data_IF_132585563233
#
_entry.id   IF_132585563233
#
_cell.length_a   1.000
_cell.length_b   1.000
_cell.length_c   1.000
_cell.angle_alpha   90.00
_cell.angle_beta   90.00
_cell.angle_gamma   90.00
#
_symmetry.space_group_name_H-M   'P 1'
#
loop_
_entity.id
_entity.type
_entity.pdbx_description
1 polymer ?
#
# COMPACT_ATOMS: atom_id res chain seq x y z
N UNK A 1 26.25 110.33 35.10
CA UNK A 1 27.01 109.42 33.94
C UNK A 1 25.79 108.09 34.09
N UNK A 2 25.70 107.90 32.56
CA UNK A 2 24.55 106.61 32.53
C UNK A 2 25.76 105.51 32.49
N UNK A 3 25.53 104.98 32.98
CA UNK A 3 25.95 103.21 32.64
C UNK A 3 25.29 102.19 31.59
N UNK A 4 26.01 102.24 30.67
CA UNK A 4 25.15 101.54 29.52
C UNK A 4 25.75 100.04 30.00
N UNK A 5 24.58 99.19 30.18
CA UNK A 5 25.32 97.71 30.38
C UNK A 5 25.18 96.85 29.00
N UNK A 6 25.91 96.14 28.78
CA UNK A 6 26.17 95.46 27.21
C UNK A 6 25.46 94.48 28.19
N UNK A 7 24.58 93.42 27.18
CA UNK A 7 23.80 92.39 28.07
C UNK A 7 25.47 91.15 27.56
N UNK A 8 25.15 90.27 28.46
CA UNK A 8 26.15 88.50 27.80
C UNK A 8 25.89 88.49 26.66
N UNK A 9 26.71 88.00 25.80
CA UNK A 9 26.51 87.20 24.46
C UNK A 9 25.85 85.86 24.50
N UNK A 10 24.96 86.08 23.72
CA UNK A 10 24.09 84.31 23.69
C UNK A 10 24.87 83.51 22.75
N UNK A 11 24.53 82.47 23.73
CA UNK A 11 25.74 81.21 23.58
C UNK A 11 24.63 80.07 23.28
N UNK A 12 24.90 79.45 23.02
CA UNK A 12 24.22 77.99 22.60
C UNK A 12 25.14 76.25 22.76
N UNK A 13 24.58 75.63 23.41
CA UNK A 13 25.24 74.05 23.20
C UNK A 13 24.24 72.95 23.12
N UNK A 14 24.59 72.75 22.30
CA UNK A 14 23.26 71.83 21.63
C UNK A 14 24.15 69.73 21.69
N UNK A 15 23.36 69.25 22.72
CA UNK A 15 23.54 67.85 22.39
C UNK A 15 21.92 67.00 21.68
N UNK A 16 23.06 65.69 21.51
CA UNK A 16 21.83 64.75 21.08
C UNK A 16 22.32 63.48 21.06
N UNK A 17 21.00 62.60 20.78
CA UNK A 17 21.41 61.35 20.98
C UNK A 17 21.51 60.48 19.50
N UNK A 18 21.29 59.29 19.62
CA UNK A 18 21.53 58.10 18.57
C UNK A 18 19.82 58.07 18.13
N UNK A 19 19.51 57.89 17.05
CA UNK A 19 18.24 57.33 16.85
C UNK A 19 18.38 55.54 16.84
N UNK A 20 18.31 54.98 18.23
CA UNK A 20 18.39 53.58 18.15
C UNK A 20 17.84 52.82 16.85
N UNK A 21 16.84 52.75 16.28
CA UNK A 21 16.29 52.34 15.13
C UNK A 21 16.22 53.18 13.71
N UNK A 22 16.49 52.20 13.02
CA UNK A 22 16.57 52.73 11.72
C UNK A 22 15.17 53.23 10.99
N UNK A 23 15.33 54.60 10.52
CA UNK A 23 14.09 55.46 10.23
C UNK A 23 13.41 56.39 11.36
N UNK A 24 14.12 55.91 12.24
CA UNK A 24 13.34 56.23 14.00
C UNK A 24 13.72 57.87 14.56
N UNK A 25 13.83 58.36 15.04
CA UNK A 25 13.80 60.15 15.67
C UNK A 25 14.79 59.55 16.78
N UNK A 26 15.46 60.91 17.28
CA UNK A 26 16.48 60.96 18.34
C UNK A 26 16.08 62.64 18.93
N UNK A 27 16.42 62.45 20.07
CA UNK A 27 16.26 63.56 20.75
C UNK A 27 17.72 64.54 20.47
N UNK A 28 17.26 65.85 20.11
CA UNK A 28 17.92 67.14 20.09
C UNK A 28 17.80 68.01 21.22
N UNK A 29 18.83 68.59 22.06
CA UNK A 29 18.62 69.85 22.74
C UNK A 29 19.48 70.72 22.84
N UNK A 30 18.75 71.82 22.54
CA UNK A 30 19.35 72.94 22.91
C UNK A 30 19.58 74.28 24.14
N UNK A 31 20.63 73.84 24.77
CA UNK A 31 21.04 74.99 25.99
C UNK A 31 21.54 76.06 25.41
N UNK A 32 20.67 77.18 25.93
CA UNK A 32 21.05 78.46 25.99
C UNK A 32 21.36 79.23 26.88
N UNK A 33 22.29 80.05 27.00
CA UNK A 33 22.82 81.31 27.99
C UNK A 33 23.34 82.24 27.68
N UNK A 34 23.54 83.40 28.33
CA UNK A 34 23.53 84.86 27.90
C UNK A 34 22.57 85.44 27.27
N UNK A 35 22.60 86.21 26.78
CA UNK A 35 21.44 87.18 26.09
C UNK A 35 20.72 87.39 26.97
N UNK A 36 19.16 87.63 26.74
CA UNK A 36 18.65 88.36 27.53
C UNK A 36 17.08 87.45 27.58
N UNK A 37 16.87 86.65 27.96
CA UNK A 37 15.41 85.77 28.58
C UNK A 37 14.32 86.64 28.26
N UNK A 38 13.69 86.21 27.62
CA UNK A 38 12.92 84.55 27.23
C UNK A 38 13.42 84.71 25.46
N UNK A 39 13.96 83.23 25.57
CA UNK A 39 14.67 82.92 24.30
C UNK A 39 13.63 81.99 23.57
N UNK A 40 13.41 82.34 22.37
CA UNK A 40 12.59 81.42 21.47
C UNK A 40 13.73 80.22 20.91
N UNK A 41 13.15 78.77 20.53
CA UNK A 41 13.99 77.83 19.98
C UNK A 41 13.22 77.33 18.95
N UNK A 42 13.82 77.56 17.82
CA UNK A 42 13.24 77.00 16.43
C UNK A 42 14.08 76.11 15.65
N UNK A 43 13.48 74.50 16.05
CA UNK A 43 14.25 73.83 15.08
C UNK A 43 13.78 73.33 13.56
N UNK A 44 14.47 72.77 12.63
CA UNK A 44 13.84 72.80 11.16
C UNK A 44 13.05 72.24 10.83
N UNK A 45 12.69 71.37 11.07
CA UNK A 45 11.25 70.57 11.41
C UNK A 45 10.40 71.05 12.07
N UNK A 46 10.23 72.28 12.09
CA UNK A 46 9.00 73.31 12.82
C UNK A 46 9.15 73.17 14.35
N UNK A 47 9.47 72.35 15.23
CA UNK A 47 9.13 72.19 16.25
C UNK A 47 10.12 73.66 17.11
N UNK A 48 8.87 74.51 18.26
CA UNK A 48 9.18 75.67 18.56
C UNK A 48 9.81 75.49 20.34
N UNK A 49 10.91 74.58 20.39
CA UNK A 49 10.94 73.90 21.96
C UNK A 49 12.53 73.97 21.86
N UNK A 50 13.17 73.71 23.44
CA UNK A 50 14.35 73.41 24.23
C UNK A 50 14.43 71.98 23.50
N UNK A 51 13.86 71.48 23.18
CA UNK A 51 14.16 69.61 22.76
C UNK A 51 13.46 69.28 21.41
N UNK A 52 13.87 68.99 20.57
CA UNK A 52 13.78 68.19 19.49
C UNK A 52 14.02 66.76 19.66
N UNK A 53 12.59 66.19 18.43
CA UNK A 53 12.77 64.79 17.93
C UNK A 53 13.04 64.90 16.91
N UNK A 54 14.21 64.54 16.24
CA UNK A 54 14.59 64.57 14.95
C UNK A 54 14.97 63.03 14.22
N UNK A 55 14.97 63.00 13.00
CA UNK A 55 15.68 62.04 12.22
C UNK A 55 17.16 62.11 11.69
N UNK A 56 17.05 60.72 11.21
CA UNK A 56 19.04 60.92 11.01
C UNK A 56 19.14 61.98 9.61
N UNK A 57 20.32 62.11 9.93
CA UNK A 57 20.62 63.67 9.05
C UNK A 57 21.38 65.04 10.25
N UNK A 58 21.55 65.65 9.30
CA UNK A 58 21.84 67.43 9.46
C UNK A 58 21.01 68.08 10.12
N UNK A 59 20.37 68.75 10.82
CA UNK A 59 19.23 69.84 11.37
C UNK A 59 19.57 70.71 12.07
N UNK A 60 19.27 72.19 11.55
CA UNK A 60 19.55 73.39 12.43
C UNK A 60 18.62 73.87 13.07
N UNK A 61 19.25 74.32 14.40
CA UNK A 61 18.73 74.88 15.14
C UNK A 61 18.99 76.79 15.32
N UNK A 62 18.27 77.61 15.70
CA UNK A 62 18.08 78.76 15.83
C UNK A 62 17.49 79.21 17.10
N UNK A 63 18.28 80.00 17.93
CA UNK A 63 17.76 79.91 18.49
C UNK A 63 17.62 81.71 19.53
N UNK A 64 16.87 82.59 19.55
CA UNK A 64 16.93 84.35 19.56
C UNK A 64 16.48 84.64 20.67
N UNK A 65 16.79 85.54 21.47
CA UNK A 65 16.57 86.37 22.67
C UNK A 65 15.53 86.92 22.30
N UNK A 66 14.70 87.94 23.75
CA UNK A 66 13.76 88.93 23.65
C UNK A 66 14.18 90.10 23.00
N UNK A 67 15.52 90.51 23.01
CA UNK A 67 16.27 91.44 22.08
C UNK A 67 16.34 91.20 20.55
N UNK A 68 16.20 90.12 20.32
CA UNK A 68 16.55 89.97 18.25
C UNK A 68 17.25 89.37 17.93
N UNK A 69 18.87 89.46 19.40
CA UNK A 69 19.71 88.42 18.68
C UNK A 69 19.84 87.32 18.67
N UNK A 70 20.22 86.43 17.75
CA UNK A 70 19.79 84.79 16.96
C UNK A 70 21.42 84.54 17.47
N UNK A 71 21.36 82.81 17.44
CA UNK A 71 22.43 82.17 17.34
C UNK A 71 21.91 80.98 16.80
N UNK A 72 22.61 80.57 15.38
CA UNK A 72 22.52 79.00 14.79
C UNK A 72 23.58 78.13 15.21
N UNK A 73 22.80 77.00 15.36
CA UNK A 73 24.02 75.48 15.05
C UNK A 73 23.33 74.31 14.35
N UNK A 74 24.30 73.62 13.73
CA UNK A 74 23.90 72.52 13.19
C UNK A 74 23.77 70.98 14.24
N UNK A 75 23.12 69.98 14.37
CA UNK A 75 23.39 68.67 14.64
C UNK A 75 23.21 67.93 13.66
N UNK A 76 24.18 66.44 14.01
CA UNK A 76 24.03 65.25 12.76
C UNK A 76 23.39 64.24 13.93
N UNK A 77 22.15 63.95 13.65
CA UNK A 77 21.48 62.82 14.09
C UNK A 77 21.97 61.27 13.32
N UNK A 78 22.65 60.65 14.09
CA UNK A 78 22.92 59.35 13.27
C UNK A 78 22.00 58.24 13.84
N UNK A 79 21.83 57.16 12.76
CA UNK A 79 20.79 56.26 13.04
C UNK A 79 21.44 54.62 12.55
N UNK A 80 21.26 53.70 13.73
CA UNK A 80 21.51 52.10 13.85
C UNK A 80 21.37 51.91 12.07
N UNK A 81 21.63 50.78 11.40
CA UNK A 81 21.80 50.70 10.08
C UNK A 81 20.00 49.99 10.17
N UNK A 82 19.53 49.24 9.25
CA UNK A 82 18.31 48.65 9.59
C UNK A 82 18.83 47.03 9.46
N UNK A 83 18.18 46.38 9.91
CA UNK A 83 18.27 44.90 10.20
C UNK A 83 17.94 44.14 9.04
N UNK A 84 18.79 43.66 8.03
CA UNK A 84 18.42 42.92 7.02
C UNK A 84 18.87 41.12 7.44
N UNK A 85 17.91 40.32 7.08
CA UNK A 85 17.82 39.19 7.40
C UNK A 85 16.79 38.38 5.84
N UNK A 86 17.54 36.96 6.58
CA UNK A 86 17.19 36.18 5.47
C UNK A 86 16.60 34.92 5.84
N UNK A 87 16.20 34.29 5.59
CA UNK A 87 15.51 32.83 5.39
C UNK A 87 16.28 31.40 4.78
N UNK A 88 16.47 30.65 5.70
CA UNK A 88 17.01 29.05 4.96
C UNK A 88 15.08 28.25 5.31
N UNK A 89 14.63 27.35 4.27
CA UNK A 89 13.83 26.40 4.44
C UNK A 89 14.22 25.07 4.51
N UNK A 90 14.01 24.08 4.97
CA UNK A 90 13.47 23.04 4.91
C UNK A 90 11.82 22.68 4.38
N UNK A 91 12.07 22.05 3.71
CA UNK A 91 10.62 21.62 2.89
C UNK A 91 10.07 20.39 4.14
N UNK A 92 8.90 19.80 3.87
CA UNK A 92 8.40 18.37 4.78
C UNK A 92 8.67 17.28 4.01
N UNK A 93 9.09 16.45 4.39
CA UNK A 93 9.97 15.32 3.87
C UNK A 93 8.99 14.49 2.86
N UNK A 94 7.47 14.25 3.62
CA UNK A 94 6.85 13.13 3.16
C UNK A 94 5.00 13.83 3.27
N UNK A 95 4.38 13.70 2.47
CA UNK A 95 3.06 13.86 2.45
C UNK A 95 2.58 13.59 3.84
N UNK A 96 1.60 14.65 4.34
CA UNK A 96 0.87 14.45 5.67
C UNK A 96 1.53 14.93 6.96
N UNK A 97 3.33 15.13 6.99
CA UNK A 97 3.89 15.06 7.77
C UNK A 97 4.28 17.08 8.25
N UNK A 98 4.72 17.08 9.53
CA UNK A 98 4.97 18.26 9.84
C UNK A 98 6.28 18.81 10.18
N UNK A 99 7.15 18.47 9.48
CA UNK A 99 8.40 18.37 9.77
C UNK A 99 9.43 19.75 9.11
N UNK A 100 8.84 20.41 8.44
CA UNK A 100 9.49 21.66 7.41
C UNK A 100 9.77 22.59 8.93
N UNK A 101 10.77 23.46 8.51
CA UNK A 101 11.34 24.19 9.33
C UNK A 101 12.09 25.19 8.60
N UNK A 102 12.12 26.31 9.55
CA UNK A 102 12.71 27.75 8.95
C UNK A 102 13.58 28.21 9.94
N UNK A 103 15.14 28.56 9.31
CA UNK A 103 15.81 29.18 10.15
C UNK A 103 16.22 30.65 9.36
N UNK A 104 15.78 31.69 10.58
CA UNK A 104 16.06 32.71 10.05
C UNK A 104 17.96 33.37 10.41
N UNK A 105 18.51 33.78 9.46
CA UNK A 105 19.83 34.12 9.56
C UNK A 105 19.99 36.09 9.75
N UNK A 106 20.29 36.46 10.50
CA UNK A 106 21.00 37.93 10.37
C UNK A 106 21.76 38.06 9.62
N UNK A 107 21.58 39.01 8.50
CA UNK A 107 22.78 39.27 7.37
C UNK A 107 23.75 40.84 8.29
N UNK A 108 22.90 41.70 8.40
CA UNK A 108 23.63 43.26 8.77
C UNK A 108 22.71 43.89 9.85
N UNK A 109 22.67 44.55 10.52
CA UNK A 109 22.22 45.64 11.00
C UNK A 109 21.40 45.28 11.96
N UNK A 110 20.84 46.11 12.96
CA UNK A 110 20.37 45.75 14.44
C UNK A 110 21.40 45.78 15.51
N UNK A 111 20.81 45.87 16.88
CA UNK A 111 22.07 45.78 17.53
C UNK A 111 21.24 44.06 18.57
N UNK A 112 22.50 43.21 19.13
CA UNK A 112 22.24 41.60 19.24
C UNK A 112 22.30 41.90 20.88
N UNK A 113 21.42 41.07 21.21
CA UNK A 113 20.56 40.18 21.48
C UNK A 113 19.71 39.88 20.46
N UNK A 114 19.29 39.33 19.09
CA UNK A 114 17.61 39.18 18.65
C UNK A 114 16.52 38.51 19.26
N UNK A 115 15.80 38.63 19.02
CA UNK A 115 14.65 37.68 19.33
C UNK A 115 13.66 37.42 17.81
N UNK A 116 12.94 36.17 18.06
CA UNK A 116 11.85 35.76 16.58
C UNK A 116 10.69 35.68 17.35
N UNK A 117 9.74 36.13 16.30
CA UNK A 117 8.20 35.72 16.74
C UNK A 117 7.90 34.99 14.89
N UNK A 118 6.80 33.90 15.18
CA UNK A 118 6.12 33.60 13.93
C UNK A 118 4.51 34.45 13.57
N UNK A 119 4.10 34.26 12.60
CA UNK A 119 2.63 34.52 12.14
C UNK A 119 2.16 35.70 13.29
N UNK A 120 2.77 36.72 13.09
CA UNK A 120 2.30 37.75 14.25
C UNK A 120 2.01 37.50 15.87
N UNK A 121 2.56 36.43 16.42
CA UNK A 121 2.51 36.04 18.16
C UNK A 121 3.21 37.18 18.92
N UNK A 122 2.62 37.53 19.46
CA UNK A 122 3.29 38.43 20.33
C UNK A 122 4.29 37.94 21.48
N UNK A 123 5.13 36.54 21.42
CA UNK A 123 5.98 35.40 21.92
C UNK A 123 7.09 35.54 21.23
N UNK A 124 8.04 36.57 21.99
CA UNK A 124 9.14 36.30 21.17
C UNK A 124 10.10 34.74 21.97
N UNK A 125 11.22 34.52 20.81
CA UNK A 125 11.97 33.82 21.32
C UNK A 125 13.70 34.01 20.74
N UNK A 126 14.07 33.53 21.53
CA UNK A 126 15.68 33.44 21.18
C UNK A 126 16.44 32.45 20.27
N UNK A 127 15.59 31.33 20.16
CA UNK A 127 16.05 30.80 18.65
C UNK A 127 15.55 31.01 17.20
N UNK A 128 16.10 31.05 16.75
CA UNK A 128 16.22 31.80 15.41
C UNK A 128 15.67 30.43 14.23
N UNK A 129 15.43 29.01 15.03
CA UNK A 129 14.53 28.28 14.15
C UNK A 129 13.18 27.77 14.65
N UNK A 130 12.45 28.09 13.35
CA UNK A 130 11.03 27.41 13.69
C UNK A 130 10.79 26.14 12.95
N UNK A 131 10.67 25.46 13.96
CA UNK A 131 10.42 23.42 13.25
C UNK A 131 9.08 23.03 13.74
N UNK A 132 8.82 21.86 13.43
CA UNK A 132 7.28 21.23 13.22
C UNK A 132 6.33 22.40 12.29
N UNK A 133 6.62 22.81 11.17
CA UNK A 133 6.17 23.73 10.23
C UNK A 133 5.42 22.71 9.39
N UNK A 134 4.13 23.26 9.12
CA UNK A 134 3.34 22.65 8.13
C UNK A 134 3.40 23.34 6.33
N UNK A 135 2.45 23.03 5.34
CA UNK A 135 2.60 23.51 4.27
C UNK A 135 1.82 24.89 4.17
N UNK A 136 2.39 26.11 4.92
CA UNK A 136 1.65 26.80 4.22
C UNK A 136 3.27 28.38 4.62
N UNK A 137 2.44 29.38 4.04
CA UNK A 137 3.20 30.69 4.15
C UNK A 137 3.59 31.45 5.47
N UNK A 138 4.57 31.49 6.16
CA UNK A 138 4.82 31.88 7.24
C UNK A 138 5.71 33.23 7.56
N UNK A 139 5.14 34.03 8.46
CA UNK A 139 5.75 35.70 8.80
C UNK A 139 6.21 35.71 9.50
N UNK A 140 7.22 36.35 9.66
CA UNK A 140 8.46 36.31 10.76
C UNK A 140 8.52 37.79 11.45
N UNK A 141 8.63 38.23 12.80
CA UNK A 141 9.07 39.15 12.82
C UNK A 141 10.26 38.89 13.92
N UNK A 142 11.62 40.06 13.23
CA UNK A 142 12.44 39.98 13.91
C UNK A 142 12.85 41.22 14.95
N UNK A 143 12.98 41.06 15.85
CA UNK A 143 13.11 42.35 16.72
C UNK A 143 14.88 42.49 17.40
N UNK A 144 15.43 43.64 17.86
CA UNK A 144 16.24 43.47 18.51
C UNK A 144 16.55 43.80 19.42
N UNK A 145 17.34 44.24 20.55
CA UNK A 145 17.97 44.58 21.78
C UNK A 145 17.13 45.99 21.88
N UNK A 146 17.74 46.73 20.67
CA UNK A 146 17.11 47.86 21.20
C UNK A 146 14.90 47.92 20.77
N UNK A 147 14.73 47.22 20.46
CA UNK A 147 13.42 46.79 20.05
C UNK A 147 13.45 47.14 18.67
N UNK A 148 13.75 47.49 17.68
CA UNK A 148 13.91 47.47 16.50
C UNK A 148 12.99 46.42 15.62
N UNK A 149 12.14 46.27 15.20
CA UNK A 149 12.02 45.18 14.03
C UNK A 149 11.87 45.13 12.77
N UNK A 150 12.22 43.98 12.26
CA UNK A 150 11.94 43.94 10.80
C UNK A 150 10.92 42.34 10.39
N UNK A 151 10.74 42.21 8.83
CA UNK A 151 9.51 41.46 8.78
C UNK A 151 10.49 40.42 7.54
N UNK A 152 10.22 38.79 7.32
CA UNK A 152 10.57 38.52 6.55
C UNK A 152 9.45 37.61 6.35
N UNK A 153 9.45 36.97 5.50
CA UNK A 153 8.23 35.79 5.38
C UNK A 153 9.23 34.11 4.00
N UNK A 154 8.54 33.03 4.44
CA UNK A 154 8.67 31.91 3.36
C UNK A 154 7.57 31.15 3.74
N UNK A 155 7.20 30.10 2.52
CA UNK A 155 6.37 29.13 2.30
C UNK A 155 7.31 27.91 2.45
N UNK A 156 7.08 26.86 3.17
CA UNK A 156 7.11 25.55 3.72
C UNK A 156 6.14 24.97 2.16
N UNK A 157 6.49 23.69 1.44
CA UNK A 157 6.41 23.57 0.68
C UNK A 157 6.43 22.07 0.87
N UNK A 158 5.04 20.99 0.55
CA UNK A 158 4.66 19.79 0.64
C UNK A 158 4.95 18.87 -0.26
N UNK A 159 5.63 17.70 -0.52
CA UNK A 159 5.02 17.09 -1.67
C UNK A 159 4.37 15.92 -2.29
N UNK A 160 3.31 15.80 -3.02
CA UNK A 160 2.99 14.96 -3.60
C UNK A 160 2.82 13.34 -3.01
N UNK A 161 1.45 13.48 -2.04
CA UNK A 161 1.28 11.88 -1.83
C UNK A 161 1.98 10.66 -2.78
N UNK A 162 3.00 10.04 -2.35
CA UNK A 162 3.34 8.96 -2.90
C UNK A 162 2.46 8.05 -2.80
N UNK A 163 1.67 7.47 -3.94
CA UNK A 163 0.50 6.12 -4.52
C UNK A 163 1.52 5.00 -5.15
N UNK A 164 1.35 3.89 -4.35
CA UNK A 164 1.17 3.02 -6.08
C UNK A 164 -0.15 2.18 -6.15
N UNK A 165 0.00 1.95 -7.44
CA UNK A 165 -1.67 1.11 -8.12
C UNK A 165 -0.57 0.49 -8.65
N UNK A 166 -1.36 -1.01 -8.59
CA UNK A 166 -1.00 -2.59 -9.29
C UNK A 166 -1.97 -2.79 -10.08
N UNK A 167 -0.97 -3.36 -11.59
CA UNK A 167 -2.34 -4.75 -12.40
C UNK A 167 -1.31 -5.88 -11.72
N UNK A 168 -2.28 -6.58 -12.53
CA UNK A 168 -1.52 -8.22 -12.48
C UNK A 168 -2.47 -9.10 -13.78
N UNK A 169 -1.42 -9.97 -14.10
CA UNK A 169 -2.47 -11.16 -14.86
C UNK A 169 -2.13 -12.04 -14.59
N UNK A 170 -3.50 -12.90 -14.50
CA UNK A 170 -3.70 -14.02 -13.74
C UNK A 170 -2.61 -15.05 -14.00
N UNK A 171 -2.23 -16.96 -13.64
CA UNK A 171 -1.60 -17.58 -13.86
C UNK A 171 -1.77 -18.49 -15.19
N UNK A 172 -1.23 -18.75 -15.89
CA UNK A 172 -1.63 -19.66 -17.28
C UNK A 172 -2.64 -20.72 -17.05
N UNK A 173 -2.02 -21.58 -15.95
CA UNK A 173 -2.47 -22.95 -15.30
C UNK A 173 -3.20 -23.21 -14.08
N UNK A 174 -4.03 -23.51 -13.12
CA UNK A 174 -4.07 -24.17 -12.02
C UNK A 174 -2.92 -24.31 -11.61
N UNK A 175 -2.53 -23.93 -10.41
CA UNK A 175 -1.11 -24.27 -9.56
C UNK A 175 0.52 -24.34 -10.06
N UNK A 176 0.21 -22.97 -11.82
CA UNK A 176 1.39 -22.49 -12.10
C UNK A 176 1.52 -21.57 -11.56
N UNK A 177 2.78 -20.64 -11.40
CA UNK A 177 3.70 -19.74 -10.69
C UNK A 177 4.49 -18.60 -11.83
N UNK A 178 3.43 -18.26 -12.75
CA UNK A 178 3.80 -17.67 -14.00
C UNK A 178 2.51 -16.23 -14.43
N UNK A 179 2.08 -15.91 -13.14
CA UNK A 179 1.18 -14.53 -13.11
C UNK A 179 2.62 -13.52 -13.11
N UNK A 180 1.67 -12.32 -13.30
CA UNK A 180 2.56 -11.02 -13.10
C UNK A 180 2.01 -10.20 -12.35
N UNK A 181 2.65 -9.11 -11.82
CA UNK A 181 1.99 -7.82 -11.18
C UNK A 181 3.33 -6.90 -11.67
N UNK A 182 2.71 -5.24 -11.56
CA UNK A 182 3.03 -4.26 -12.45
C UNK A 182 2.67 -3.39 -11.17
N UNK A 183 3.75 -2.61 -10.75
CA UNK A 183 3.43 -1.54 -9.78
C UNK A 183 4.00 0.21 -10.70
N UNK A 184 2.91 0.64 -10.73
CA UNK A 184 3.00 2.37 -10.88
C UNK A 184 2.49 3.18 -10.01
N UNK A 185 3.66 3.91 -9.58
CA UNK A 185 4.02 4.64 -8.48
C UNK A 185 3.72 6.01 -9.26
N UNK A 186 2.91 7.33 -8.20
CA UNK A 186 3.05 8.68 -8.69
C UNK A 186 3.41 9.58 -7.44
N UNK A 187 3.67 10.70 -7.51
CA UNK A 187 4.21 11.87 -6.40
C UNK A 187 5.38 11.27 -5.54
N UNK A 188 5.42 11.59 -4.14
CA UNK A 188 7.00 11.28 -3.53
C UNK A 188 7.92 12.02 -4.10
N UNK A 189 8.95 12.27 -4.02
CA UNK A 189 10.24 12.99 -4.07
C UNK A 189 11.29 12.09 -4.54
N UNK A 190 11.80 12.40 -5.99
CA UNK A 190 12.83 12.00 -6.33
C UNK A 190 12.82 10.22 -7.11
N UNK A 191 13.67 9.75 -7.04
CA UNK A 191 13.62 8.27 -7.39
C UNK A 191 12.66 7.32 -6.35
N UNK A 192 11.88 6.13 -7.09
CA UNK A 192 11.01 5.61 -6.16
C UNK A 192 11.55 4.06 -6.78
N UNK A 193 11.44 3.63 -5.23
CA UNK A 193 11.98 1.89 -5.64
C UNK A 193 10.94 1.21 -5.17
N UNK A 194 10.91 -0.17 -5.72
CA UNK A 194 9.94 -1.27 -5.38
C UNK A 194 10.61 -2.09 -4.33
N UNK A 195 9.54 -2.59 -3.26
CA UNK A 195 9.82 -3.57 -2.48
C UNK A 195 8.99 -4.78 -2.56
N UNK A 196 9.20 -6.20 -3.32
CA UNK A 196 7.94 -6.89 -3.67
C UNK A 196 8.68 -8.16 -2.03
N UNK A 197 9.44 -7.64 -1.43
CA UNK A 197 10.19 -9.25 -0.40
C UNK A 197 10.32 -10.27 -0.76
N UNK A 198 10.19 -11.32 -0.90
CA UNK A 198 10.62 -12.45 -1.64
C UNK A 198 9.85 -12.60 -2.78
N UNK A 199 9.09 -12.10 -3.40
CA UNK A 199 8.17 -12.14 -4.33
C UNK A 199 9.00 -11.82 -5.76
N UNK A 200 9.04 -12.65 -6.68
CA UNK A 200 9.39 -11.77 -8.47
C UNK A 200 7.97 -11.39 -8.86
N UNK A 201 7.81 -10.13 -8.78
CA UNK A 201 6.95 -9.97 -9.61
C UNK A 201 6.41 -10.49 -10.74
N UNK A 202 7.50 -10.86 -11.77
CA UNK A 202 7.50 -11.42 -13.14
C UNK A 202 6.76 -13.29 -13.29
N UNK A 203 7.06 -13.47 -11.80
CA UNK A 203 6.39 -15.29 -11.47
C UNK A 203 5.83 -15.76 -10.48
N UNK A 204 4.62 -14.85 -10.37
CA UNK A 204 3.73 -15.14 -9.03
C UNK A 204 2.52 -16.41 -9.26
N UNK A 205 2.84 -17.05 -7.75
CA UNK A 205 1.65 -18.05 -7.93
C UNK A 205 0.41 -17.16 -7.92
N UNK A 206 -1.04 -17.88 -7.60
CA UNK A 206 -2.24 -17.77 -6.79
C UNK A 206 -2.19 -17.23 -5.77
N UNK A 207 -2.57 -16.00 -5.03
CA UNK A 207 -2.80 -15.43 -4.22
C UNK A 207 -2.71 -13.96 -4.02
N UNK A 208 -1.89 -13.34 -2.47
CA UNK A 208 -1.46 -11.96 -2.70
C UNK A 208 -0.57 -11.54 -2.89
N UNK A 209 -0.21 -10.71 -3.38
CA UNK A 209 1.16 -10.07 -4.07
C UNK A 209 0.96 -9.03 -3.57
N UNK A 210 1.77 -8.21 -2.64
CA UNK A 210 2.10 -6.83 -2.03
C UNK A 210 3.65 -6.13 -2.33
N UNK A 211 3.42 -5.23 -2.77
CA UNK A 211 4.64 -4.13 -3.18
C UNK A 211 4.91 -2.91 -1.90
N UNK A 212 5.64 -2.70 -1.78
CA UNK A 212 6.16 -1.51 -0.77
C UNK A 212 6.54 -0.28 -1.79
N UNK A 213 6.64 0.63 -2.06
CA UNK A 213 7.58 1.65 -2.70
C UNK A 213 7.89 2.55 -1.50
N UNK A 214 8.99 3.04 -1.73
CA UNK A 214 9.67 3.78 -1.03
C UNK A 214 10.37 5.17 -1.90
N UNK A 215 10.47 6.32 -1.96
CA UNK A 215 11.13 7.59 -2.43
C UNK A 215 12.55 8.02 -1.69
N UNK A 216 13.18 8.67 -2.36
CA UNK A 216 14.53 9.40 -1.91
C UNK A 216 14.35 9.98 -0.41
N UNK A 217 12.93 10.42 -0.12
CA UNK A 217 12.75 10.73 1.09
C UNK A 217 12.76 9.65 2.24
N UNK A 218 12.44 8.59 1.57
CA UNK A 218 12.38 7.48 2.77
C UNK A 218 10.90 7.72 2.97
N UNK A 219 10.04 8.24 2.41
CA UNK A 219 8.24 7.74 2.18
C UNK A 219 7.77 6.95 1.76
N UNK A 220 6.83 6.02 2.61
CA UNK A 220 6.64 5.05 2.26
C UNK A 220 4.84 4.89 1.60
N UNK A 221 4.80 3.97 0.76
CA UNK A 221 3.53 3.64 0.06
C UNK A 221 3.26 2.08 0.21
N UNK A 222 2.11 1.63 0.04
CA UNK A 222 1.93 0.53 0.37
C UNK A 222 0.46 -0.33 -0.87
N UNK A 223 0.98 -1.11 -1.60
CA UNK A 223 -0.59 -1.96 -2.32
C UNK A 223 -0.49 -3.36 -2.18
N UNK A 224 -1.47 -3.96 -2.60
CA UNK A 224 -1.96 -5.12 -2.99
C UNK A 224 -2.71 -5.72 -4.17
N UNK A 225 -2.45 -6.54 -4.74
CA UNK A 225 -3.34 -7.52 -5.51
C UNK A 225 -3.46 -8.91 -5.55
N UNK A 226 -4.13 -9.74 -5.84
CA UNK A 226 -4.62 -10.50 -5.66
C UNK A 226 -4.62 -11.60 -7.27
N UNK A 227 -3.72 -12.36 -7.42
CA UNK A 227 -3.16 -12.86 -8.49
C UNK A 227 -4.06 -13.86 -8.69
N UNK A 228 -5.05 -14.45 -9.94
CA UNK A 228 -6.00 -15.82 -9.90
C UNK A 228 -5.68 -16.43 -10.87
N UNK A 229 -6.09 -17.82 -10.43
CA UNK A 229 -5.89 -18.74 -11.38
C UNK A 229 -6.77 -19.46 -12.19
N UNK A 230 -6.69 -19.79 -13.31
CA UNK A 230 -7.75 -20.90 -13.80
C UNK A 230 -8.02 -22.14 -12.77
N UNK A 231 -9.46 -22.31 -12.81
CA UNK A 231 -10.30 -23.31 -12.30
C UNK A 231 -9.50 -24.80 -12.69
N UNK A 232 -9.06 -25.66 -11.77
CA UNK A 232 -8.27 -27.06 -12.06
C UNK A 232 -9.07 -27.96 -13.15
N UNK A 233 -8.78 -28.38 -14.14
CA UNK A 233 -8.95 -29.43 -14.81
C UNK A 233 -9.69 -30.40 -14.28
N UNK A 234 -10.96 -30.84 -13.93
CA UNK A 234 -11.57 -31.89 -13.37
C UNK A 234 -11.41 -33.17 -14.69
N UNK A 235 -11.06 -34.47 -14.64
CA UNK A 235 -11.42 -35.42 -15.57
C UNK A 235 -11.64 -36.11 -14.83
N UNK A 236 -12.70 -37.21 -15.25
CA UNK A 236 -13.37 -38.36 -15.26
C UNK A 236 -12.90 -39.30 -16.56
N UNK A 237 -12.95 -40.80 -16.19
CA UNK A 237 -13.12 -41.05 -16.93
C UNK A 237 -14.11 -42.29 -16.42
N UNK A 238 -15.01 -42.57 -17.82
CA UNK A 238 -16.22 -43.75 -17.40
C UNK A 238 -16.11 -45.00 -18.00
N UNK A 239 -16.56 -45.85 -17.64
CA UNK A 239 -16.03 -47.39 -18.41
C UNK A 239 -17.87 -47.50 -19.39
N UNK A 240 -17.60 -47.57 -20.48
CA UNK A 240 -18.50 -48.30 -21.22
C UNK A 240 -18.41 -49.28 -22.14
N UNK A 241 -19.10 -50.34 -21.58
CA UNK A 241 -18.91 -51.83 -21.87
C UNK A 241 -17.00 -51.98 -22.14
N UNK A 242 -16.61 -52.59 -23.19
CA UNK A 242 -15.52 -52.57 -23.30
C UNK A 242 -14.37 -51.36 -23.65
N UNK A 243 -14.74 -50.75 -23.79
CA UNK A 243 -14.14 -48.81 -23.63
C UNK A 243 -14.26 -48.14 -22.28
N UNK A 244 -13.31 -47.74 -21.86
CA UNK A 244 -13.17 -46.43 -21.46
C UNK A 244 -13.23 -45.26 -21.94
N UNK A 245 -14.34 -43.97 -21.35
CA UNK A 245 -14.05 -42.72 -22.12
C UNK A 245 -14.01 -41.88 -21.41
N UNK A 246 -13.17 -40.89 -21.64
CA UNK A 246 -12.64 -39.40 -20.39
C UNK A 246 -13.57 -38.41 -20.97
N UNK A 247 -13.82 -37.80 -19.86
CA UNK A 247 -14.57 -36.01 -20.20
C UNK A 247 -13.84 -35.52 -21.55
N UNK A 248 -15.16 -35.24 -22.34
CA UNK A 248 -14.83 -34.93 -23.52
C UNK A 248 -14.33 -33.10 -23.67
N UNK A 249 -13.64 -32.07 -24.14
CA UNK A 249 -14.09 -31.14 -24.78
C UNK A 249 -12.10 -30.34 -24.46
N UNK A 250 -11.26 -31.35 -24.68
CA UNK A 250 -9.79 -31.43 -24.65
C UNK A 250 -8.88 -31.07 -25.73
N UNK A 251 -8.05 -30.38 -26.40
CA UNK A 251 -7.04 -30.52 -27.38
C UNK A 251 -6.50 -31.62 -27.29
N UNK A 252 -6.15 -32.96 -26.41
CA UNK A 252 -5.41 -33.92 -26.53
C UNK A 252 -5.78 -34.76 -25.37
N UNK A 253 -5.67 -35.76 -25.57
CA UNK A 253 -5.84 -37.05 -24.52
C UNK A 253 -4.88 -38.13 -24.77
N UNK A 254 -4.02 -38.43 -23.27
CA UNK A 254 -2.91 -39.44 -23.73
C UNK A 254 -3.14 -40.51 -22.40
N UNK A 255 -3.61 -41.82 -23.06
CA UNK A 255 -4.13 -42.46 -21.89
C UNK A 255 -2.80 -43.55 -21.34
N UNK A 256 -2.92 -43.59 -19.78
CA UNK A 256 -1.45 -43.98 -18.88
C UNK A 256 -1.88 -45.74 -18.47
N UNK A 257 -1.06 -46.39 -18.04
CA UNK A 257 -1.00 -47.73 -17.46
C UNK A 257 -1.07 -47.50 -15.68
N UNK A 258 -1.63 -48.79 -15.26
CA UNK A 258 -1.31 -48.43 -14.04
C UNK A 258 -0.24 -48.17 -13.14
N UNK A 259 0.97 -47.63 -13.94
CA UNK A 259 2.39 -47.82 -13.42
C UNK A 259 2.60 -45.97 -14.27
N UNK A 260 1.69 -45.51 -14.79
CA UNK A 260 1.66 -44.01 -15.30
C UNK A 260 2.60 -43.81 -16.29
N UNK A 261 2.89 -45.58 -17.22
CA UNK A 261 3.69 -45.11 -18.27
C UNK A 261 2.51 -44.77 -19.54
N UNK A 262 3.17 -43.98 -20.41
CA UNK A 262 2.24 -43.56 -21.77
C UNK A 262 1.91 -44.81 -22.62
N UNK A 263 0.75 -45.25 -22.94
CA UNK A 263 0.73 -46.45 -23.90
C UNK A 263 0.51 -45.43 -24.95
N UNK A 264 1.16 -46.39 -25.91
CA UNK A 264 1.64 -46.01 -27.09
C UNK A 264 0.62 -46.10 -28.20
N UNK A 265 0.34 -44.46 -28.88
CA UNK A 265 -1.04 -44.61 -30.14
C UNK A 265 -2.03 -43.83 -29.25
N UNK A 266 -2.30 -44.05 -28.02
CA UNK A 266 -4.02 -43.95 -27.45
C UNK A 266 -3.33 -42.96 -26.87
N UNK A 267 -4.25 -41.91 -27.73
CA UNK A 267 -4.45 -40.42 -27.52
C UNK A 267 -5.77 -39.82 -28.26
N UNK A 268 -6.98 -41.10 -28.17
CA UNK A 268 -8.36 -40.47 -28.49
C UNK A 268 -8.98 -40.07 -26.79
N UNK A 269 -10.50 -39.11 -27.32
CA UNK A 269 -11.11 -39.67 -25.95
C UNK A 269 -11.13 -40.93 -25.28
N UNK A 270 -11.62 -42.06 -26.09
CA UNK A 270 -12.08 -42.82 -25.97
C UNK A 270 -10.74 -43.89 -25.87
N UNK A 271 -10.83 -44.81 -25.13
CA UNK A 271 -9.32 -46.28 -25.11
C UNK A 271 -10.00 -47.21 -25.11
N UNK A 272 -9.86 -48.35 -25.60
CA UNK A 272 -10.19 -49.85 -25.26
C UNK A 272 -9.01 -50.89 -24.53
N UNK A 273 -9.29 -50.68 -23.44
CA UNK A 273 -7.81 -51.89 -23.03
C UNK A 273 -8.35 -53.36 -23.33
N UNK A 274 -6.81 -53.69 -23.63
CA UNK A 274 -6.49 -54.80 -23.65
C UNK A 274 -6.53 -56.21 -23.12
N UNK A 275 -6.49 -55.37 -21.63
CA UNK A 275 -6.01 -56.30 -20.33
C UNK A 275 -6.98 -55.38 -19.45
N UNK A 276 -7.67 -56.13 -17.97
CA UNK A 276 -7.80 -55.65 -16.99
C UNK A 276 -7.00 -55.12 -16.15
N UNK A 277 -6.83 -53.61 -15.64
CA UNK A 277 -6.29 -53.07 -15.01
C UNK A 277 -6.14 -51.88 -14.74
N UNK A 278 -5.47 -51.14 -13.75
CA UNK A 278 -5.99 -49.59 -13.54
C UNK A 278 -5.60 -48.73 -14.78
N UNK A 279 -6.12 -47.56 -14.81
CA UNK A 279 -5.54 -46.23 -16.50
C UNK A 279 -6.31 -45.45 -15.54
N UNK A 280 -5.42 -44.61 -16.38
CA UNK A 280 -5.00 -43.09 -15.94
C UNK A 280 -5.68 -42.56 -17.51
N UNK A 281 -6.12 -41.04 -17.56
CA UNK A 281 -5.69 -40.22 -18.44
C UNK A 281 -5.18 -39.07 -18.71
N UNK A 282 -4.07 -38.23 -19.64
CA UNK A 282 -3.77 -37.19 -18.91
C UNK A 282 -4.30 -36.45 -20.32
N UNK A 283 -4.97 -35.15 -19.65
CA UNK A 283 -5.93 -34.42 -20.98
C UNK A 283 -4.85 -32.83 -21.13
N UNK A 284 -5.22 -32.44 -22.03
CA UNK A 284 -4.64 -30.93 -22.27
C UNK A 284 -5.78 -30.00 -22.87
N UNK A 285 -5.88 -28.59 -22.08
CA UNK A 285 -7.06 -27.89 -23.02
C UNK A 285 -6.46 -26.98 -23.83
N UNK A 286 -7.13 -26.31 -24.35
CA UNK A 286 -6.77 -25.19 -25.85
C UNK A 286 -5.95 -23.93 -25.42
N UNK A 287 -5.23 -24.01 -23.88
CA UNK A 287 -4.52 -23.19 -23.23
C UNK A 287 -3.23 -23.80 -23.06
N UNK A 288 -3.36 -25.01 -23.27
CA UNK A 288 -2.28 -25.89 -22.94
C UNK A 288 -1.62 -26.24 -21.83
N UNK A 289 -2.98 -26.35 -20.81
CA UNK A 289 -2.64 -26.71 -19.41
C UNK A 289 -3.31 -28.19 -19.58
N UNK A 290 -3.01 -28.95 -18.38
CA UNK A 290 -2.42 -30.56 -18.34
C UNK A 290 -3.59 -31.05 -17.19
N UNK A 291 -4.87 -31.71 -17.09
CA UNK A 291 -5.04 -32.49 -16.12
C UNK A 291 -4.91 -34.00 -15.99
N UNK A 292 -4.71 -34.78 -15.04
CA UNK A 292 -4.50 -35.86 -14.85
C UNK A 292 -6.05 -37.16 -14.63
N UNK A 293 -6.67 -37.40 -14.55
CA UNK A 293 -7.90 -38.22 -14.01
C UNK A 293 -7.40 -39.20 -12.73
N UNK A 294 -8.43 -39.30 -12.10
CA UNK A 294 -8.06 -40.44 -10.88
C UNK A 294 -7.87 -41.56 -11.61
N UNK A 295 -7.18 -43.21 -11.21
CA UNK A 295 -7.79 -44.44 -12.17
C UNK A 295 -8.90 -44.60 -11.89
N UNK A 296 -8.91 -45.56 -12.62
CA UNK A 296 -10.11 -46.24 -13.02
C UNK A 296 -9.69 -47.95 -13.02
N UNK A 297 -10.80 -48.88 -12.18
CA UNK A 297 -10.38 -49.99 -12.66
C UNK A 297 -11.13 -50.75 -13.46
N UNK A 298 -10.38 -51.14 -14.62
CA UNK A 298 -11.05 -51.46 -15.60
C UNK A 298 -11.20 -53.18 -16.07
N UNK A 299 -12.30 -53.69 -16.06
CA UNK A 299 -12.42 -54.89 -16.35
C UNK A 299 -12.94 -55.46 -17.11
N UNK A 300 -12.54 -56.76 -17.97
CA UNK A 300 -13.07 -57.04 -18.75
C UNK A 300 -14.01 -58.39 -19.24
N UNK A 301 -15.67 -57.76 -19.43
CA UNK A 301 -16.43 -58.49 -18.86
C UNK A 301 -16.48 -59.31 -20.18
N UNK A 302 -15.94 -60.99 -20.13
CA UNK A 302 -16.23 -62.04 -20.87
C UNK A 302 -17.47 -62.51 -20.85
N UNK A 303 -18.24 -62.13 -22.22
CA UNK A 303 -19.33 -62.89 -21.89
C UNK A 303 -19.33 -64.85 -22.98
N UNK A 304 -18.70 -64.79 -22.21
CA UNK A 304 -18.36 -66.30 -22.28
C UNK A 304 -20.15 -66.86 -21.19
N UNK A 305 -20.53 -67.83 -22.62
CA UNK A 305 -22.28 -67.88 -21.87
C UNK A 305 -22.83 -68.62 -21.03
N UNK A 306 -22.82 -67.59 -19.76
CA UNK A 306 -23.22 -67.97 -18.08
C UNK A 306 -24.42 -68.75 -17.84
N UNK A 307 -24.78 -68.92 -18.48
CA UNK A 307 -26.22 -69.70 -18.31
C UNK A 307 -25.81 -71.02 -17.39
N UNK A 308 -24.88 -71.31 -17.41
CA UNK A 308 -24.13 -72.39 -16.55
C UNK A 308 -23.38 -72.54 -15.16
N UNK A 309 -22.90 -71.39 -15.05
CA UNK A 309 -21.84 -71.23 -13.59
C UNK A 309 -22.22 -70.68 -12.80
N UNK A 310 -23.25 -69.75 -12.43
CA UNK A 310 -23.85 -68.93 -11.75
C UNK A 310 -24.67 -69.41 -11.55
N UNK A 311 -25.67 -69.44 -10.65
CA UNK A 311 -27.40 -69.35 -10.36
C UNK A 311 -27.93 -68.64 -9.51
N UNK A 312 -28.72 -67.68 -9.48
CA UNK A 312 -29.37 -67.07 -8.61
C UNK A 312 -31.29 -67.40 -8.44
N UNK A 313 -31.34 -67.85 -7.07
CA UNK A 313 -33.01 -68.64 -6.84
C UNK A 313 -33.44 -68.14 -5.89
N UNK A 314 -34.71 -67.65 -5.79
CA UNK A 314 -35.39 -67.84 -6.61
C UNK A 314 -35.33 -66.22 -7.15
N UNK A 315 -35.38 -65.65 -8.19
CA UNK A 315 -35.43 -64.81 -8.93
C UNK A 315 -36.68 -64.48 -9.70
N UNK A 316 -37.89 -63.86 -9.55
CA UNK A 316 -37.67 -62.72 -8.68
C UNK A 316 -37.79 -63.40 -7.42
N UNK A 317 -37.45 -62.68 -5.65
CA UNK A 317 -37.39 -63.15 -4.60
C UNK A 317 -38.46 -62.07 -3.96
N UNK A 318 -38.65 -62.22 -2.68
CA UNK A 318 -39.11 -61.64 -1.36
C UNK A 318 -38.53 -61.23 -0.44
N UNK A 319 -37.36 -62.00 -0.26
CA UNK A 319 -36.58 -61.87 0.69
C UNK A 319 -35.31 -62.59 0.75
N UNK A 320 -35.13 -63.82 0.53
CA UNK A 320 -34.07 -64.82 0.37
C UNK A 320 -33.91 -65.05 -0.83
N UNK A 321 -32.24 -65.05 -1.53
CA UNK A 321 -31.75 -65.21 -2.82
C UNK A 321 -31.07 -66.96 -2.28
N UNK A 322 -30.76 -67.46 -2.89
CA UNK A 322 -29.55 -68.56 -3.23
C UNK A 322 -28.45 -68.51 -4.12
N UNK A 323 -27.69 -68.10 -4.05
CA UNK A 323 -25.83 -68.20 -4.96
C UNK A 323 -25.60 -69.18 -5.19
N UNK A 324 -25.33 -70.10 -6.36
CA UNK A 324 -24.73 -70.94 -6.83
C UNK A 324 -24.28 -71.21 -7.51
N UNK A 325 -22.97 -71.72 -7.42
CA UNK A 325 -21.53 -71.25 -8.34
C UNK A 325 -21.22 -72.32 -8.43
N UNK A 326 -20.78 -73.14 -10.03
CA UNK A 326 -19.99 -73.97 -10.16
C UNK A 326 -18.15 -73.35 -10.14
N UNK A 327 -18.17 -71.78 -10.07
CA UNK A 327 -16.72 -71.64 -10.12
C UNK A 327 -16.04 -71.49 -9.09
N UNK A 328 -14.84 -71.37 -8.98
CA UNK A 328 -14.37 -70.70 -7.54
C UNK A 328 -14.57 -69.16 -7.27
N UNK A 329 -14.77 -68.56 -6.37
CA UNK A 329 -15.34 -67.10 -5.96
C UNK A 329 -13.68 -66.84 -5.10
N UNK A 330 -13.26 -66.17 -5.76
CA UNK A 330 -11.79 -65.68 -5.40
C UNK A 330 -11.82 -64.12 -4.38
N UNK A 331 -12.97 -63.32 -4.69
CA UNK A 331 -13.39 -62.08 -4.08
C UNK A 331 -14.38 -62.07 -3.59
N UNK A 332 -14.89 -60.90 -2.78
CA UNK A 332 -16.46 -61.03 -2.19
C UNK A 332 -17.25 -61.05 -3.03
N UNK A 333 -18.60 -61.21 -2.69
CA UNK A 333 -19.82 -61.20 -3.14
C UNK A 333 -20.06 -60.22 -3.23
N UNK A 334 -21.29 -58.82 -4.13
CA UNK A 334 -21.30 -57.98 -3.85
C UNK A 334 -22.64 -57.43 -4.27
N UNK A 335 -23.81 -57.32 -3.78
CA UNK A 335 -24.78 -57.13 -3.85
C UNK A 335 -24.95 -55.22 -4.43
N UNK A 336 -25.65 -54.63 -5.42
CA UNK A 336 -25.60 -53.27 -5.87
C UNK A 336 -26.69 -52.90 -5.97
N UNK A 337 -27.35 -52.05 -5.70
CA UNK A 337 -28.53 -51.53 -6.15
C UNK A 337 -28.31 -50.16 -7.80
N UNK A 338 -29.33 -49.70 -7.90
CA UNK A 338 -29.30 -49.56 -9.42
C UNK A 338 -28.70 -48.37 -9.58
N UNK A 339 -28.31 -47.31 -8.39
CA UNK A 339 -27.39 -46.45 -8.25
C UNK A 339 -25.85 -46.76 -8.40
N UNK A 340 -25.48 -48.16 -8.52
CA UNK A 340 -23.65 -48.71 -8.06
C UNK A 340 -23.89 -48.97 -6.94
N UNK A 341 -24.25 -48.07 -5.79
CA UNK A 341 -23.83 -48.41 -4.44
C UNK A 341 -24.09 -50.47 -3.81
N UNK A 342 -22.32 -50.13 -2.96
CA UNK A 342 -22.92 -51.84 -2.58
C UNK A 342 -23.75 -52.05 -1.62
N UNK A 343 -24.91 -52.59 -1.44
CA UNK A 343 -25.57 -52.70 -0.21
C UNK A 343 -25.88 -54.00 0.22
N UNK A 344 -25.10 -55.05 0.15
CA UNK A 344 -24.80 -56.15 0.77
C UNK A 344 -23.36 -56.39 0.19
N UNK A 345 -22.34 -56.71 1.48
CA UNK A 345 -21.20 -57.76 1.00
C UNK A 345 -20.83 -59.22 1.72
N UNK A 346 -20.78 -60.24 1.44
CA UNK A 346 -20.33 -61.66 1.60
C UNK A 346 -19.09 -61.79 1.74
N UNK A 347 -18.39 -61.34 2.51
CA UNK A 347 -16.42 -61.68 2.72
C UNK A 347 -15.79 -63.30 2.01
N UNK A 348 -15.00 -62.91 1.63
CA UNK A 348 -14.35 -64.25 0.95
C UNK A 348 -14.46 -65.36 1.66
N UNK A 349 -13.92 -65.13 3.02
CA UNK A 349 -14.24 -66.25 4.22
C UNK A 349 -15.52 -66.31 4.43
N UNK A 350 -16.67 -65.89 4.27
CA UNK A 350 -17.66 -66.34 4.24
C UNK A 350 -18.38 -67.27 3.32
N UNK A 351 -17.78 -67.27 2.16
CA UNK A 351 -18.52 -67.73 0.76
C UNK A 351 -18.00 -69.35 0.80
N UNK A 352 -19.25 -69.61 1.01
CA UNK A 352 -19.04 -71.30 0.62
C UNK A 352 -19.70 -71.93 -0.97
N UNK A 353 -18.18 -72.50 -1.18
CA UNK A 353 -18.03 -72.48 -2.97
C UNK A 353 -18.99 -73.42 -3.46
N UNK A 354 -20.28 -74.01 -2.98
CA UNK A 354 -21.33 -74.34 -3.70
C UNK A 354 -22.65 -73.53 -3.52
N UNK A 355 -22.55 -72.92 -2.42
CA UNK A 355 -24.02 -72.21 -2.49
C UNK A 355 -24.07 -71.44 -1.42
N UNK A 356 -24.39 -70.00 -1.40
CA UNK A 356 -24.31 -69.11 -0.60
C UNK A 356 -25.94 -68.26 0.08
N UNK A 357 -26.86 -68.60 0.90
CA UNK A 357 -27.72 -67.81 0.96
C UNK A 357 -27.67 -66.52 1.81
N UNK A 358 -28.18 -65.76 1.00
CA UNK A 358 -28.41 -64.13 1.08
C UNK A 358 -29.69 -63.48 1.50
N UNK A 359 -29.89 -62.95 2.48
CA UNK A 359 -31.20 -61.87 3.05
C UNK A 359 -31.03 -60.77 2.75
N UNK A 360 -32.20 -60.91 1.58
CA UNK A 360 -32.59 -59.25 1.08
C UNK A 360 -33.71 -58.53 1.90
N UNK A 361 -34.15 -58.84 3.14
CA UNK A 361 -35.13 -58.63 3.87
C UNK A 361 -34.15 -56.93 4.22
N UNK A 362 -35.42 -55.84 4.66
CA UNK A 362 -34.77 -54.33 5.03
C UNK A 362 -33.96 -53.44 3.68
N UNK A 363 -33.83 -53.86 2.55
CA UNK A 363 -34.02 -53.40 0.74
C UNK A 363 -35.17 -53.21 0.15
N UNK A 364 -35.44 -51.88 -0.39
CA UNK A 364 -36.13 -51.47 -1.12
C UNK A 364 -36.11 -52.25 -2.46
N UNK A 365 -37.81 -52.59 -2.56
CA UNK A 365 -38.33 -52.88 -3.94
C UNK A 365 -37.15 -52.64 -5.16
N UNK A 366 -37.06 -53.53 -5.92
CA UNK A 366 -36.04 -53.23 -7.33
C UNK A 366 -35.26 -53.93 -8.02
N UNK A 367 -34.37 -53.69 -8.92
CA UNK A 367 -33.47 -54.50 -9.39
C UNK A 367 -32.26 -54.46 -8.35
N UNK A 368 -31.65 -55.44 -8.46
CA UNK A 368 -30.13 -55.42 -7.90
C UNK A 368 -29.41 -56.12 -8.56
N UNK A 369 -27.66 -55.94 -8.58
CA UNK A 369 -26.76 -56.45 -9.29
C UNK A 369 -26.19 -57.53 -8.43
N UNK A 370 -25.61 -58.68 -8.53
CA UNK A 370 -24.94 -59.36 -7.95
C UNK A 370 -23.68 -59.40 -8.63
N UNK A 371 -22.54 -59.03 -8.16
CA UNK A 371 -21.17 -59.07 -8.68
C UNK A 371 -20.37 -60.18 -7.95
N UNK A 372 -20.17 -61.35 -8.71
CA UNK A 372 -19.17 -62.55 -8.22
C UNK A 372 -17.73 -62.45 -9.12
N UNK A 373 -16.75 -62.11 -7.99
CA UNK A 373 -15.39 -61.60 -8.75
C UNK A 373 -14.54 -63.23 -8.58
N UNK A 374 -13.94 -63.36 -9.72
CA UNK A 374 -12.94 -64.58 -10.10
C UNK A 374 -11.64 -63.96 -10.52
N UNK A 375 -10.72 -64.49 -10.24
CA UNK A 375 -9.36 -64.02 -10.55
C UNK A 375 -9.34 -63.23 -12.04
N UNK A 376 -10.06 -63.95 -12.98
CA UNK A 376 -9.84 -63.55 -14.13
C UNK A 376 -11.40 -62.75 -15.26
N UNK A 377 -12.40 -62.85 -14.69
CA UNK A 377 -13.39 -62.50 -14.44
C UNK A 377 -14.47 -62.08 -13.84
N UNK A 378 -15.59 -60.79 -13.93
CA UNK A 378 -16.37 -60.48 -13.42
C UNK A 378 -17.83 -61.36 -13.45
N UNK A 379 -18.52 -61.97 -12.75
CA UNK A 379 -20.10 -62.67 -13.28
C UNK A 379 -20.96 -61.40 -12.66
N UNK A 380 -21.70 -60.62 -13.49
CA UNK A 380 -23.09 -60.40 -13.39
C UNK A 380 -24.32 -60.58 -13.24
N UNK A 381 -24.76 -61.11 -12.10
CA UNK A 381 -26.07 -61.40 -12.34
C UNK A 381 -27.27 -60.78 -11.81
N UNK A 382 -28.21 -60.32 -12.37
CA UNK A 382 -29.54 -59.66 -12.29
C UNK A 382 -30.57 -60.69 -11.56
N UNK A 383 -30.83 -59.16 -9.86
CA UNK A 383 -32.18 -60.58 -9.14
C UNK A 383 -32.95 -59.28 -8.98
N UNK A 384 -34.27 -59.60 -8.54
CA UNK A 384 -35.26 -58.55 -8.58
C UNK A 384 -36.17 -58.95 -7.61
N UNK A 385 -36.41 -57.75 -6.51
CA UNK A 385 -36.62 -58.07 -4.85
C UNK A 385 -38.30 -57.88 -5.13
N UNK A 386 -38.93 -58.15 -5.27
CA UNK A 386 -40.56 -57.80 -4.82
C UNK A 386 -41.14 -57.73 -3.52
#
# INVERSE_FOLDING_TARGET
TITILQPTQLQMITNVDTALCFGGTAQATAYTYGGQYPYITNWDNGTSAITAYLTAGIHYVNVQDVNGCSISDSVMIIQNDSIIANTITTDISCYGLTDGSVQINIISGGTSPFTYSSNNVVSFQSNNVFSSLNNVTYSYIIMDDNGCTTTTSDSIIEPAELVVSLTSTPTSCNGECDGTAIATSSGGTGNITEDWGILDPNNLCAGLANVIVEDDNGCLSTNSVIITEPNPIIVIITANGNSLESTAGFVSYQWLDENENYILGETSQTYTPSSAGEYYVLVTDLNGCTGKSTKINFIIESIENENNLVSVYPNPTNSWITISSSVEITENIRIINTHGETVIIIEKEEINNNSNRVNMDGLSKGIYLIQLINNDYIINHKVILQ
#
